data_IF_187467396373
#
_entry.id   IF_187467396373
#
_cell.length_a   1.000
_cell.length_b   1.000
_cell.length_c   1.000
_cell.angle_alpha   90.00
_cell.angle_beta   90.00
_cell.angle_gamma   90.00
#
_symmetry.space_group_name_H-M   'P 1'
#
loop_
_entity.id
_entity.type
_entity.pdbx_description
1 polymer ?
#
# COMPACT_ATOMS: atom_id res chain seq x y z
N UNK A 1 -11.95 4.87 10.17
CA UNK A 1 -12.22 3.33 10.14
C UNK A 1 -10.72 3.19 10.62
N UNK A 2 -10.50 1.71 10.85
CA UNK A 2 -9.15 1.39 10.75
C UNK A 2 -7.85 1.19 9.83
N UNK A 3 -6.83 1.13 10.28
CA UNK A 3 -5.82 0.72 9.31
C UNK A 3 -5.65 -0.68 9.20
N UNK A 4 -5.38 -0.96 7.94
CA UNK A 4 -4.83 -2.52 7.58
C UNK A 4 -3.95 -3.18 8.34
N UNK A 5 -4.26 -4.07 9.14
CA UNK A 5 -2.35 -4.70 9.39
C UNK A 5 -1.29 -5.33 8.60
N UNK A 6 -0.31 -5.51 8.49
CA UNK A 6 0.19 -6.42 7.52
C UNK A 6 -0.17 -7.60 7.11
N UNK A 7 -1.16 -8.31 7.81
CA UNK A 7 -1.45 -10.06 7.60
C UNK A 7 -2.73 -9.50 6.91
N UNK A 8 -3.72 -8.37 7.17
CA UNK A 8 -4.70 -8.15 6.36
C UNK A 8 -4.58 -7.68 5.03
N UNK A 9 -3.65 -6.69 4.90
CA UNK A 9 -2.88 -6.01 3.81
C UNK A 9 -2.39 -7.04 2.57
N UNK A 10 -1.70 -8.10 3.64
CA UNK A 10 -1.07 -9.20 2.52
C UNK A 10 -2.18 -10.17 2.18
N UNK A 11 -3.52 -10.20 2.59
CA UNK A 11 -4.30 -10.99 2.56
C UNK A 11 -5.26 -10.30 1.32
N UNK A 12 -5.72 -9.32 1.83
CA UNK A 12 -6.05 -8.28 0.46
C UNK A 12 -5.65 -8.63 -0.87
N UNK A 13 -4.37 -8.37 -1.16
CA UNK A 13 -3.73 -8.71 -2.17
C UNK A 13 -3.32 -9.57 -2.80
N UNK A 14 -3.48 -10.78 -1.80
CA UNK A 14 -3.55 -12.31 -2.27
C UNK A 14 -4.94 -12.33 -3.01
N UNK A 15 -6.25 -11.84 -2.45
CA UNK A 15 -7.54 -12.36 -2.31
C UNK A 15 -8.15 -11.42 -3.88
N UNK A 16 -7.25 -10.50 -4.10
CA UNK A 16 -7.92 -9.44 -5.33
C UNK A 16 -6.93 -9.95 -7.31
N UNK A 17 -5.72 -11.23 -6.63
CA UNK A 17 -5.36 -12.05 -7.67
C UNK A 17 -3.97 -11.54 -7.69
N UNK A 18 -3.32 -10.41 -6.98
CA UNK A 18 -1.85 -10.59 -7.10
C UNK A 18 -1.39 -11.60 -7.06
N UNK A 19 0.00 -11.68 -7.98
CA UNK A 19 1.10 -13.07 -8.28
C UNK A 19 1.79 -12.79 -6.71
N UNK A 20 2.89 -13.69 -6.25
CA UNK A 20 3.47 -14.14 -5.43
C UNK A 20 4.51 -13.58 -5.96
N UNK A 21 4.78 -12.70 -7.01
CA UNK A 21 6.14 -11.66 -7.34
C UNK A 21 5.77 -10.20 -6.65
N UNK A 22 4.20 -10.03 -7.04
CA UNK A 22 3.87 -8.48 -6.77
C UNK A 22 4.19 -8.55 -5.16
N UNK A 23 3.08 -9.55 -4.68
CA UNK A 23 3.15 -9.39 -3.07
C UNK A 23 4.50 -9.70 -2.26
N UNK A 24 5.46 -10.26 -2.72
CA UNK A 24 7.04 -9.87 -2.22
C UNK A 24 7.68 -9.06 -2.60
N UNK A 25 6.76 -8.07 -3.75
CA UNK A 25 8.01 -6.58 -4.06
C UNK A 25 7.09 -5.93 -3.17
N UNK A 26 5.78 -5.74 -2.74
CA UNK A 26 4.70 -4.92 -1.91
C UNK A 26 5.85 -5.49 -0.35
N UNK A 27 5.88 -6.25 -0.03
CA UNK A 27 6.43 -6.72 1.19
C UNK A 27 7.91 -5.76 1.12
N UNK A 28 9.05 -6.15 0.24
CA UNK A 28 10.20 -5.44 0.73
C UNK A 28 10.30 -3.99 0.24
N UNK A 29 8.81 -3.49 -0.49
CA UNK A 29 8.79 -2.14 -0.49
C UNK A 29 8.59 -1.21 0.89
N UNK A 30 7.37 -2.09 1.97
CA UNK A 30 7.05 -2.14 2.82
C UNK A 30 8.08 -1.98 4.16
N UNK A 31 9.27 -3.25 4.08
CA UNK A 31 10.29 -2.83 4.57
C UNK A 31 11.20 -1.53 4.49
N UNK A 32 11.48 -1.22 3.40
CA UNK A 32 12.19 -0.23 3.13
C UNK A 32 11.54 1.22 3.62
N UNK A 33 10.11 1.56 3.24
CA UNK A 33 9.60 2.27 3.61
C UNK A 33 9.78 2.44 5.07
N UNK A 34 9.10 1.65 6.27
CA UNK A 34 9.19 1.29 7.24
C UNK A 34 10.77 1.90 7.73
N UNK A 35 11.57 1.78 7.23
CA UNK A 35 12.74 1.82 7.69
C UNK A 35 13.13 3.36 7.66
N UNK A 36 12.86 3.88 6.04
CA UNK A 36 13.01 5.29 6.07
C UNK A 36 12.08 6.28 7.29
N UNK A 37 10.77 5.81 7.28
CA UNK A 37 9.47 6.86 8.45
C UNK A 37 10.45 6.22 9.50
N UNK A 38 11.00 5.54 10.24
CA UNK A 38 11.54 5.33 11.12
C UNK A 38 12.84 5.90 11.62
N UNK A 39 13.52 6.83 10.46
CA UNK A 39 14.81 7.56 10.30
C UNK A 39 14.19 8.67 10.79
N UNK A 40 13.20 8.68 9.61
CA UNK A 40 12.58 10.37 10.03
C UNK A 40 11.64 10.91 11.64
N UNK A 41 11.39 9.87 11.60
CA UNK A 41 10.88 10.08 13.50
C UNK A 41 11.84 10.03 14.45
N UNK A 42 12.86 9.87 14.68
CA UNK A 42 14.01 9.20 14.84
C UNK A 42 14.79 10.72 14.81
N UNK A 43 14.67 11.34 14.10
CA UNK A 43 15.31 12.81 14.04
C UNK A 43 13.86 14.07 13.98
N UNK A 44 12.84 13.14 15.15
CA UNK A 44 11.84 14.23 15.21
C UNK A 44 10.51 14.81 14.18
N UNK A 45 10.60 13.88 12.84
CA UNK A 45 9.08 13.93 12.12
C UNK A 45 7.93 13.52 13.02
N UNK A 46 7.62 13.81 13.01
CA UNK A 46 5.81 13.26 13.17
C UNK A 46 5.54 12.36 11.99
N UNK A 47 5.48 11.01 12.04
CA UNK A 47 5.54 10.14 11.00
C UNK A 47 4.48 8.86 11.21
N UNK A 48 3.35 8.49 10.63
CA UNK A 48 2.33 7.65 11.17
C UNK A 48 2.64 6.03 10.60
N UNK A 49 3.73 5.52 11.13
CA UNK A 49 4.38 4.29 10.68
C UNK A 49 3.07 3.39 10.09
N UNK A 50 1.74 3.37 10.67
CA UNK A 50 0.93 2.38 10.49
C UNK A 50 0.37 2.52 8.78
N UNK A 51 0.87 3.90 8.67
CA UNK A 51 -0.16 4.28 7.64
C UNK A 51 0.74 4.03 6.43
N UNK A 52 2.35 4.18 6.65
CA UNK A 52 3.13 4.15 6.09
C UNK A 52 3.22 2.68 5.32
N UNK A 53 3.01 1.58 6.61
CA UNK A 53 3.08 0.29 6.39
C UNK A 53 1.83 0.05 5.22
N UNK A 54 0.39 0.17 5.37
CA UNK A 54 -0.40 -0.30 4.74
C UNK A 54 -0.56 0.30 3.59
N UNK A 55 0.21 1.31 2.85
CA UNK A 55 -0.04 1.96 1.87
C UNK A 55 1.49 1.23 1.28
N UNK A 56 1.95 1.33 1.65
CA UNK A 56 3.71 0.45 1.03
C UNK A 56 3.26 -1.03 0.85
N UNK A 57 2.45 -1.61 1.73
CA UNK A 57 1.96 -2.85 1.12
C UNK A 57 1.00 -3.12 -0.27
N UNK A 58 -0.22 -1.86 0.14
CA UNK A 58 -1.10 -1.79 -0.83
C UNK A 58 -0.78 -1.12 -2.41
N UNK A 59 0.22 -0.40 -2.07
CA UNK A 59 0.78 0.12 -3.24
C UNK A 59 0.32 -0.32 -4.86
N UNK A 60 0.15 -1.43 -4.75
CA UNK A 60 -0.03 -2.29 -6.11
C UNK A 60 -0.85 -2.93 -6.32
N UNK A 61 -1.99 -2.73 -5.36
CA UNK A 61 -3.21 -3.39 -5.12
C UNK A 61 -4.15 -3.99 -6.28
N UNK A 62 -4.21 -2.55 -7.66
CA UNK A 62 -4.16 -2.68 -8.55
C UNK A 62 -3.62 -3.46 -9.91
N UNK A 63 -2.45 -4.44 -9.74
CA UNK A 63 -2.08 -5.13 -10.41
C UNK A 63 -2.65 -6.34 -10.66
N UNK A 64 -3.55 -6.71 -9.45
CA UNK A 64 -4.90 -7.68 -9.28
C UNK A 64 -5.66 -7.99 -10.55
N UNK A 65 -5.64 -6.40 -11.52
CA UNK A 65 -6.80 -6.19 -12.43
C UNK A 65 -5.95 -5.75 -14.05
N UNK A 66 -4.64 -4.83 -13.37
CA UNK A 66 -4.62 -4.27 -14.61
C UNK A 66 -2.76 -4.53 -14.59
N UNK A 67 -2.09 -4.96 -15.79
CA UNK A 67 -0.82 -4.58 -15.40
C UNK A 67 -0.04 -2.96 -16.24
N UNK A 68 -1.44 -2.09 -16.58
CA UNK A 68 -0.98 -0.36 -17.26
C UNK A 68 -0.66 0.08 -16.11
N UNK A 69 -0.32 1.33 -16.51
CA UNK A 69 -0.04 2.59 -15.38
C UNK A 69 -1.07 3.37 -14.50
N UNK A 70 -2.31 2.44 -15.21
CA UNK A 70 -3.65 2.74 -14.50
C UNK A 70 -3.40 1.95 -13.45
N UNK A 71 -3.17 0.78 -13.06
CA UNK A 71 -3.10 0.01 -11.97
C UNK A 71 -2.78 1.32 -10.29
N UNK A 72 -2.27 2.34 -10.13
CA UNK A 72 -2.60 3.03 -9.56
C UNK A 72 -4.13 3.33 -9.05
N UNK A 73 -4.79 4.09 -9.94
CA UNK A 73 -5.89 4.61 -9.93
C UNK A 73 -6.90 3.38 -9.49
N UNK A 74 -6.93 2.72 -10.41
CA UNK A 74 -7.77 1.25 -10.27
C UNK A 74 -7.46 0.86 -8.91
N UNK A 75 -6.11 0.57 -8.46
CA UNK A 75 -5.66 -0.07 -6.90
C UNK A 75 -6.34 1.10 -6.09
N UNK A 76 -6.41 2.38 -6.00
CA UNK A 76 -7.29 3.28 -5.54
C UNK A 76 -8.80 3.24 -5.09
N UNK A 77 -9.49 2.74 -6.73
CA UNK A 77 -10.77 2.39 -6.32
C UNK A 77 -10.89 1.40 -5.98
N UNK A 78 -10.39 0.16 -5.93
CA UNK A 78 -10.33 -1.05 -5.11
C UNK A 78 -10.24 -1.01 -3.72
N UNK A 79 -9.24 -0.09 -3.25
CA UNK A 79 -8.88 0.03 -1.81
C UNK A 79 -10.29 0.87 -1.66
N UNK A 80 -10.72 1.89 -1.44
CA UNK A 80 -12.12 2.78 -1.64
C UNK A 80 -13.47 1.62 -1.46
N UNK A 81 -13.64 0.60 -2.40
CA UNK A 81 -14.68 -0.56 -2.32
C UNK A 81 -14.29 -1.22 -1.60
N UNK A 82 -13.50 -1.88 -0.92
CA UNK A 82 -13.26 -2.45 -0.08
C UNK A 82 -13.30 -2.22 1.55
N UNK A 83 -13.56 -0.32 1.56
CA UNK A 83 -14.08 0.56 2.37
C UNK A 83 -12.52 0.77 3.85
N UNK A 84 -10.84 0.35 2.60
CA UNK A 84 -10.04 1.17 3.70
C UNK A 84 -10.46 2.58 3.79
N UNK A 85 -9.49 3.17 4.44
CA UNK A 85 -9.29 4.43 4.91
C UNK A 85 -8.95 5.34 3.48
N UNK A 86 -9.16 6.19 3.49
CA UNK A 86 -9.29 7.36 2.61
C UNK A 86 -7.66 7.45 2.41
N UNK A 87 -6.96 7.85 3.23
CA UNK A 87 -5.26 7.85 3.56
C UNK A 87 -4.25 6.78 2.56
N UNK A 88 -5.18 5.12 2.81
CA UNK A 88 -3.85 4.24 2.24
C UNK A 88 -4.96 4.64 0.77
N UNK A 89 -6.14 4.29 0.51
CA UNK A 89 -6.32 4.80 -0.81
C UNK A 89 -5.60 5.73 -1.37
N UNK A 90 -5.87 6.42 -1.51
CA UNK A 90 -4.69 7.95 -1.86
C UNK A 90 -3.22 7.91 -2.02
N UNK A 91 -2.73 6.95 -0.86
CA UNK A 91 -1.64 6.22 -0.95
C UNK A 91 -1.45 5.27 -2.09
N UNK A 92 -1.91 4.79 -2.31
CA UNK A 92 -2.21 3.31 -3.33
C UNK A 92 -2.84 4.19 -5.01
N UNK A 93 -2.98 4.91 -4.80
CA UNK A 93 -3.53 5.86 -6.56
C UNK A 93 -2.77 6.68 -6.59
N UNK A 94 -1.79 7.22 -6.00
CA UNK A 94 -0.71 8.27 -6.63
C UNK A 94 0.81 7.90 -6.34
N UNK A 95 1.21 6.93 -6.10
CA UNK A 95 2.44 6.23 -5.88
C UNK A 95 3.14 6.54 -7.51
N UNK A 96 2.77 5.91 -8.54
CA UNK A 96 2.75 6.01 -9.79
C UNK A 96 4.26 7.21 -10.02
N UNK A 97 3.69 8.25 -9.36
CA UNK A 97 3.69 10.08 -9.65
C UNK A 97 3.33 9.66 -11.57
N UNK A 98 2.60 11.58 -11.10
CA UNK A 98 2.34 11.96 -12.52
C UNK A 98 2.79 13.36 -12.39
#
# INVERSE_FOLDING_TARGET
MRLPGRGEALGILRGAGCGRGVVFHCERVAEVALRIAGELAGVGFEVDLELVEAGALLHDLGRGRTHGVDHGVVGGEMARGLGLPEAVARSVERHIGG
#
